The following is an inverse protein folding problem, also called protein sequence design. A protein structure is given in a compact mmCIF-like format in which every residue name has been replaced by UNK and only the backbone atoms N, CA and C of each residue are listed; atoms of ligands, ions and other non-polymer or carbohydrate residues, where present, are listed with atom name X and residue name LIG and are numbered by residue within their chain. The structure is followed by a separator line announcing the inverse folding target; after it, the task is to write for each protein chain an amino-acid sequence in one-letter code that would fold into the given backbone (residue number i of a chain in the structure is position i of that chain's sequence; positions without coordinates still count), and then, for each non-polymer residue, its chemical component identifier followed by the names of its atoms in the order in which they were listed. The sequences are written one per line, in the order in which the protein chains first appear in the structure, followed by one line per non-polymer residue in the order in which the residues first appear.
data_IF_310780662980
#
_entry.id   IF_310780662980
#
_cell.length_a   1.000
_cell.length_b   1.000
_cell.length_c   1.000
_cell.angle_alpha   90.00
_cell.angle_beta   90.00
_cell.angle_gamma   90.00
#
_symmetry.space_group_name_H-M   'P 1'
#
loop_
_entity.id
_entity.type
_entity.pdbx_description
1 polymer ?
#
# COMPACT_ATOMS: atom_id res chain seq x y z
N UNK A 1 -25.68 -28.44 18.67
CA UNK A 1 -25.77 -28.05 17.89
C UNK A 1 -26.45 -27.32 16.67
N UNK A 2 -26.53 -26.06 15.83
CA UNK A 2 -27.34 -25.45 16.06
C UNK A 2 -27.61 -25.12 14.16
N UNK A 3 -28.98 -25.41 14.05
CA UNK A 3 -28.77 -25.71 12.37
C UNK A 3 -28.50 -23.85 11.76
N UNK A 4 -28.56 -23.73 10.58
CA UNK A 4 -29.03 -22.16 10.00
C UNK A 4 -30.36 -22.33 9.47
N UNK A 5 -31.18 -22.98 9.95
CA UNK A 5 -32.90 -22.54 9.85
C UNK A 5 -32.93 -22.43 11.17
N UNK A 6 -32.74 -22.36 12.23
CA UNK A 6 -32.83 -22.41 13.96
C UNK A 6 -32.15 -21.09 13.80
N UNK A 7 -30.85 -21.32 13.32
CA UNK A 7 -29.99 -19.68 13.67
C UNK A 7 -30.60 -18.39 12.92
N UNK A 8 -31.42 -18.69 11.85
CA UNK A 8 -31.92 -17.53 11.27
C UNK A 8 -33.39 -17.54 12.23
N UNK A 9 -34.22 -18.13 12.10
CA UNK A 9 -35.36 -18.10 12.93
C UNK A 9 -35.37 -17.30 14.37
N UNK A 10 -34.31 -17.99 14.85
CA UNK A 10 -34.10 -17.55 16.63
C UNK A 10 -33.30 -15.86 16.24
N UNK A 11 -32.51 -15.57 15.44
CA UNK A 11 -32.02 -14.30 15.03
C UNK A 11 -33.34 -13.30 14.81
N UNK A 12 -34.24 -13.68 13.53
CA UNK A 12 -35.19 -12.47 13.52
C UNK A 12 -36.28 -12.75 14.61
N UNK A 13 -36.71 -13.69 15.56
CA UNK A 13 -37.52 -13.51 16.32
C UNK A 13 -36.94 -12.87 17.49
N UNK A 14 -35.65 -12.66 17.95
CA UNK A 14 -34.81 -11.45 18.72
C UNK A 14 -35.21 -10.33 18.11
N UNK A 15 -34.77 -10.09 16.86
CA UNK A 15 -35.52 -8.83 15.92
C UNK A 15 -36.76 -8.60 16.44
N UNK A 16 -38.02 -9.11 16.82
CA UNK A 16 -39.34 -8.70 16.83
C UNK A 16 -39.76 -8.70 18.53
N UNK A 17 -38.89 -9.03 19.26
CA UNK A 17 -38.97 -9.45 21.09
C UNK A 17 -38.97 -7.77 21.36
N UNK A 18 -39.80 -7.06 21.66
CA UNK A 18 -39.86 -5.95 22.35
C UNK A 18 -38.80 -5.81 23.76
N UNK A 19 -38.08 -6.79 23.80
CA UNK A 19 -37.36 -6.79 25.40
C UNK A 19 -36.38 -6.95 25.09
N UNK A 20 -35.90 -7.25 23.88
CA UNK A 20 -34.28 -7.59 23.78
C UNK A 20 -33.71 -6.00 23.62
N UNK A 21 -32.67 -5.85 24.72
CA UNK A 21 -32.15 -4.36 25.06
C UNK A 21 -30.79 -4.04 23.84
N UNK A 22 -30.24 -5.18 23.31
CA UNK A 22 -28.87 -4.66 22.45
C UNK A 22 -29.28 -4.52 20.97
N UNK A 23 -29.63 -3.34 21.31
CA UNK A 23 -29.58 -2.21 19.24
C UNK A 23 -28.67 -1.60 19.11
N UNK A 24 -27.33 -2.08 18.65
CA UNK A 24 -25.90 -1.59 17.95
C UNK A 24 -26.24 -1.76 16.52
N UNK A 25 -26.29 -1.48 15.68
CA UNK A 25 -26.32 -1.61 14.17
C UNK A 25 -27.49 -2.52 13.67
N UNK A 26 -28.65 -2.49 13.37
CA UNK A 26 -28.98 -3.05 11.58
C UNK A 26 -30.02 -1.92 11.47
N UNK A 27 -29.59 -2.00 10.27
CA UNK A 27 -30.36 -1.11 9.21
C UNK A 27 -31.50 -2.19 9.15
N UNK A 28 -32.95 -2.02 9.74
CA UNK A 28 -34.22 -3.09 9.37
C UNK A 28 -34.77 -2.54 8.21
N UNK A 29 -35.09 -4.07 7.52
CA UNK A 29 -36.08 -4.13 6.84
C UNK A 29 -36.48 -5.74 6.51
N UNK A 30 -37.55 -6.19 7.60
CA UNK A 30 -37.93 -7.18 7.84
C UNK A 30 -38.98 -6.97 8.57
N UNK A 31 -40.10 -6.98 8.28
CA UNK A 31 -41.46 -6.62 8.75
C UNK A 31 -42.39 -8.17 8.47
N UNK A 32 -43.04 -8.66 9.63
CA UNK A 32 -43.63 -9.96 9.23
C UNK A 32 -44.51 -9.81 8.11
N UNK A 33 -44.81 -11.30 7.25
CA UNK A 33 -45.91 -11.24 5.91
C UNK A 33 -47.34 -11.07 6.48
N UNK A 34 -48.21 -10.68 6.37
CA UNK A 34 -49.90 -10.64 6.28
C UNK A 34 -49.71 -12.65 6.21
N UNK A 35 -49.11 -13.29 5.42
CA UNK A 35 -49.09 -14.85 6.26
C UNK A 35 -48.10 -15.13 7.30
N UNK A 36 -47.37 -14.95 7.98
CA UNK A 36 -46.87 -15.17 9.13
C UNK A 36 -45.16 -15.82 8.75
N UNK A 37 -45.24 -15.29 7.18
CA UNK A 37 -43.78 -15.97 6.51
C UNK A 37 -42.37 -14.80 7.00
N UNK A 38 -41.34 -15.08 7.48
CA UNK A 38 -40.35 -14.53 7.58
C UNK A 38 -39.76 -13.83 6.13
N UNK A 39 -39.99 -12.39 6.38
CA UNK A 39 -39.19 -11.91 5.02
C UNK A 39 -37.64 -11.54 5.45
N UNK A 40 -36.79 -11.94 4.60
CA UNK A 40 -35.03 -12.14 5.12
C UNK A 40 -34.81 -10.78 4.09
N UNK A 41 -33.84 -9.81 4.93
CA UNK A 41 -33.42 -9.02 3.46
C UNK A 41 -32.32 -9.68 2.64
N UNK A 42 -32.39 -8.90 1.57
CA UNK A 42 -31.40 -9.18 0.20
C UNK A 42 -29.99 -9.92 0.92
N UNK A 43 -29.61 -8.78 2.07
CA UNK A 43 -28.11 -9.47 2.74
C UNK A 43 -28.62 -9.99 3.74
N UNK A 44 -28.06 -11.28 3.95
CA UNK A 44 -27.61 -12.29 5.27
C UNK A 44 -26.87 -12.31 5.67
N UNK A 45 -26.64 -12.10 7.60
CA UNK A 45 -25.54 -12.20 7.97
C UNK A 45 -25.65 -12.64 9.23
N UNK A 46 -25.30 -14.16 8.99
CA UNK A 46 -25.24 -14.98 10.30
C UNK A 46 -23.88 -15.85 10.77
N UNK A 47 -22.80 -14.12 10.50
CA UNK A 47 -21.92 -14.18 11.18
C UNK A 47 -21.74 -14.69 12.88
N UNK A 48 -21.11 -15.83 13.20
CA UNK A 48 -20.64 -16.11 14.73
C UNK A 48 -21.93 -16.71 14.83
N UNK A 49 -22.91 -17.51 14.61
CA UNK A 49 -23.96 -17.80 14.55
C UNK A 49 -24.13 -19.21 15.04
N UNK A 50 -23.30 -19.42 15.35
CA UNK A 50 -22.84 -21.61 16.19
C UNK A 50 -23.42 -22.31 15.23
N UNK A 51 -23.61 -22.00 13.81
CA UNK A 51 -24.23 -22.79 12.65
C UNK A 51 -23.12 -24.10 12.63
N UNK A 52 -23.43 -24.97 12.46
CA UNK A 52 -22.60 -26.49 12.38
C UNK A 52 -23.01 -27.14 11.04
N UNK A 53 -24.39 -27.17 10.37
CA UNK A 53 -25.06 -28.16 9.63
C UNK A 53 -26.81 -26.79 9.11
N UNK A 54 -26.96 -27.15 8.03
CA UNK A 54 -28.27 -25.91 7.28
C UNK A 54 -29.21 -26.43 7.82
N UNK A 55 -29.48 -28.12 8.06
CA UNK A 55 -30.52 -28.04 8.19
C UNK A 55 -31.67 -28.68 7.58
N UNK A 56 -32.82 -28.48 7.01
CA UNK A 56 -33.62 -28.16 5.60
C UNK A 56 -33.12 -27.04 4.88
N UNK A 57 -32.66 -28.28 3.57
CA UNK A 57 -32.56 -27.28 2.65
C UNK A 57 -34.03 -26.52 1.93
N UNK A 58 -34.62 -27.12 1.84
CA UNK A 58 -35.96 -26.90 1.20
C UNK A 58 -36.26 -25.67 2.06
N UNK A 59 -36.76 -25.75 2.89
CA UNK A 59 -36.91 -24.80 3.81
C UNK A 59 -36.03 -23.18 3.86
N UNK A 60 -35.03 -23.64 3.64
CA UNK A 60 -33.42 -22.27 3.05
C UNK A 60 -33.97 -21.60 1.98
N UNK A 61 -34.18 -22.73 0.81
CA UNK A 61 -34.52 -22.06 0.10
C UNK A 61 -35.42 -21.67 -0.19
N UNK A 62 -36.63 -21.42 0.28
CA UNK A 62 -37.85 -20.78 0.44
C UNK A 62 -37.67 -19.30 0.70
N UNK A 63 -36.99 -19.54 2.21
CA UNK A 63 -36.55 -18.54 2.87
C UNK A 63 -35.59 -17.69 2.19
N UNK A 64 -34.22 -18.20 1.84
CA UNK A 64 -33.33 -17.44 0.97
C UNK A 64 -33.71 -17.14 -0.29
N UNK A 65 -34.37 -17.68 -1.14
CA UNK A 65 -34.45 -17.59 -2.71
C UNK A 65 -33.53 -16.15 -3.19
N UNK A 66 -34.42 -15.20 -2.41
CA UNK A 66 -34.16 -13.76 -3.20
C UNK A 66 -32.82 -13.23 -2.08
N UNK A 67 -32.02 -13.58 -1.87
CA UNK A 67 -30.81 -13.31 -1.45
C UNK A 67 -29.69 -12.90 -1.89
N UNK A 68 -28.99 -11.98 -2.04
CA UNK A 68 -28.05 -11.79 -2.84
C UNK A 68 -26.33 -11.56 -2.10
N UNK A 69 -26.91 -11.29 -1.05
CA UNK A 69 -25.52 -11.54 -0.11
C UNK A 69 -25.82 -12.43 1.13
N UNK A 70 -24.66 -13.89 1.61
CA UNK A 70 -24.84 -14.35 2.44
C UNK A 70 -23.55 -14.21 2.89
N UNK A 71 -23.68 -14.11 4.53
CA UNK A 71 -22.28 -14.32 5.03
C UNK A 71 -22.26 -15.20 5.96
N UNK A 72 -22.09 -16.37 6.02
CA UNK A 72 -21.67 -17.58 6.80
C UNK A 72 -20.35 -17.67 8.02
N UNK A 73 -19.57 -16.32 7.67
CA UNK A 73 -18.65 -16.70 8.29
C UNK A 73 -18.80 -17.40 10.13
N UNK A 74 -17.50 -17.04 10.48
CA UNK A 74 -17.21 -17.74 11.84
C UNK A 74 -18.22 -18.74 12.33
N UNK A 75 -18.52 -19.31 11.47
CA UNK A 75 -19.10 -20.99 11.94
C UNK A 75 -18.65 -22.34 12.21
N UNK A 76 -19.31 -22.84 11.96
CA UNK A 76 -18.64 -24.64 12.39
C UNK A 76 -19.11 -25.62 10.92
N UNK A 77 -19.48 -25.09 10.26
CA UNK A 77 -19.40 -25.93 8.84
C UNK A 77 -19.29 -27.09 8.45
N UNK A 78 -19.37 -28.37 8.37
CA UNK A 78 -18.86 -28.91 8.30
C UNK A 78 -19.10 -29.66 6.85
N UNK A 79 -19.84 -29.21 5.82
CA UNK A 79 -20.33 -30.20 4.76
C UNK A 79 -20.59 -29.06 3.16
N UNK A 80 -19.51 -29.87 2.81
CA UNK A 80 -19.42 -29.25 1.26
C UNK A 80 -20.99 -29.36 0.53
N UNK A 81 -21.38 -30.62 0.41
CA UNK A 81 -22.66 -31.06 -0.23
C UNK A 81 -23.90 -30.19 -0.14
N UNK A 82 -23.72 -30.36 1.45
CA UNK A 82 -25.47 -29.52 1.93
C UNK A 82 -25.29 -28.31 1.54
N UNK A 83 -23.76 -27.23 1.42
CA UNK A 83 -23.78 -26.14 1.01
C UNK A 83 -23.92 -25.83 -0.44
N UNK A 84 -23.45 -26.53 -1.41
CA UNK A 84 -23.39 -27.11 -2.64
C UNK A 84 -24.58 -26.84 -3.04
N UNK A 85 -25.57 -27.61 -2.28
CA UNK A 85 -27.39 -27.65 -2.56
C UNK A 85 -28.03 -26.42 -2.52
N UNK A 86 -27.44 -25.90 -1.42
CA UNK A 86 -28.07 -24.82 -0.59
C UNK A 86 -28.06 -23.68 -1.66
N UNK A 87 -26.75 -23.15 -2.00
CA UNK A 87 -26.07 -22.41 -3.17
C UNK A 87 -27.01 -22.60 -4.40
N UNK A 88 -26.94 -23.66 -4.94
CA UNK A 88 -28.12 -24.64 -6.12
C UNK A 88 -29.61 -23.77 -6.23
N UNK A 89 -29.95 -23.14 -5.07
CA UNK A 89 -31.16 -22.60 -4.82
C UNK A 89 -31.22 -20.95 -4.49
N UNK A 90 -30.71 -20.38 -4.51
CA UNK A 90 -29.82 -19.23 -4.88
C UNK A 90 -29.90 -18.21 -5.91
N UNK A 91 -30.52 -17.93 -6.46
CA UNK A 91 -30.62 -17.61 -7.97
C UNK A 91 -29.92 -16.41 -7.99
N UNK A 92 -29.95 -15.13 -7.00
CA UNK A 92 -29.68 -13.69 -6.90
C UNK A 92 -28.41 -13.84 -6.22
N UNK A 93 -27.94 -14.89 -5.51
CA UNK A 93 -26.45 -14.70 -5.39
C UNK A 93 -25.21 -14.18 -5.67
N UNK A 94 -24.74 -13.30 -5.13
CA UNK A 94 -23.48 -12.11 -5.98
C UNK A 94 -22.34 -12.32 -5.03
N UNK A 95 -22.55 -12.40 -3.76
CA UNK A 95 -21.32 -12.25 -2.55
C UNK A 95 -21.86 -13.90 -1.86
N UNK A 96 -20.53 -14.52 -1.57
CA UNK A 96 -20.78 -15.63 -0.66
C UNK A 96 -19.37 -15.85 0.43
N UNK A 97 -20.05 -15.61 1.44
CA UNK A 97 -18.60 -15.31 3.06
C UNK A 97 -18.60 -16.48 3.72
N UNK A 98 -17.12 -17.95 3.85
CA UNK A 98 -17.57 -18.83 4.54
C UNK A 98 -16.69 -18.41 5.13
N UNK A 99 -15.47 -17.69 4.84
CA UNK A 99 -14.35 -17.37 6.03
C UNK A 99 -14.71 -18.16 7.39
N UNK A 100 -13.73 -18.44 8.22
CA UNK A 100 -13.75 -18.93 9.90
C UNK A 100 -14.61 -20.11 9.31
N UNK A 101 -14.50 -21.11 8.68
CA UNK A 101 -15.48 -22.19 9.11
C UNK A 101 -14.69 -23.45 9.27
N UNK A 102 -13.58 -24.17 10.23
CA UNK A 102 -12.73 -24.68 10.55
C UNK A 102 -13.06 -26.03 10.26
N UNK A 103 -13.77 -26.46 10.74
CA UNK A 103 -14.81 -27.70 9.93
C UNK A 103 -14.86 -28.34 8.36
N UNK A 104 -14.64 -27.15 7.54
CA UNK A 104 -15.65 -26.85 5.97
C UNK A 104 -14.04 -27.77 5.48
N UNK A 105 -14.18 -29.16 4.84
CA UNK A 105 -13.28 -29.84 4.28
C UNK A 105 -14.04 -31.07 3.48
N UNK A 106 -13.24 -31.88 2.67
CA UNK A 106 -13.19 -32.86 2.30
C UNK A 106 -13.57 -33.75 3.18
N UNK A 107 -14.30 -34.95 3.38
CA UNK A 107 -14.59 -35.90 4.51
C UNK A 107 -13.74 -37.17 4.01
N UNK A 108 -12.78 -37.29 5.58
CA UNK A 108 -11.94 -38.07 5.35
C UNK A 108 -12.62 -39.33 5.66
N UNK A 109 -12.82 -40.26 4.76
CA UNK A 109 -13.89 -41.28 5.48
C UNK A 109 -12.70 -42.27 6.51
N UNK A 110 -13.09 -41.71 7.96
CA UNK A 110 -12.59 -42.23 8.84
C UNK A 110 -12.62 -43.99 8.81
N UNK A 111 -11.34 -44.11 8.42
CA UNK A 111 -11.42 -45.71 8.41
C UNK A 111 -10.90 -46.46 9.66
N UNK A 112 -12.05 -46.95 10.62
CA UNK A 112 -12.18 -46.54 11.94
C UNK A 112 -10.33 -48.14 12.32
N UNK A 113 -9.54 -47.56 12.84
CA UNK A 113 -8.52 -48.56 13.47
C UNK A 113 -9.19 -49.85 14.19
N UNK A 114 -8.98 -51.34 13.28
CA UNK A 114 -8.74 -52.27 13.96
C UNK A 114 -7.44 -52.91 13.07
N UNK A 115 -6.48 -53.11 13.71
CA UNK A 115 -5.40 -53.88 13.65
C UNK A 115 -4.16 -53.22 13.22
N UNK A 116 -3.44 -53.52 14.17
CA UNK A 116 -1.78 -52.98 14.17
C UNK A 116 -0.78 -54.36 12.81
N UNK A 117 -0.28 -53.14 11.66
CA UNK A 117 1.05 -53.64 11.30
C UNK A 117 2.08 -52.67 10.86
N UNK A 118 3.15 -52.78 11.95
CA UNK A 118 4.50 -51.95 11.41
C UNK A 118 4.86 -51.68 10.14
N UNK A 119 4.48 -50.88 9.14
CA UNK A 119 4.97 -50.56 8.15
C UNK A 119 4.67 -48.73 7.85
N UNK A 120 5.68 -47.58 7.94
CA UNK A 120 5.59 -46.66 7.99
C UNK A 120 4.61 -45.73 6.27
N UNK A 121 3.78 -45.19 7.07
CA UNK A 121 2.44 -44.96 6.33
C UNK A 121 3.25 -44.44 4.87
N UNK A 122 2.71 -44.76 3.61
CA UNK A 122 2.86 -43.78 2.25
C UNK A 122 2.16 -43.14 2.33
N UNK A 123 1.93 -41.73 2.37
CA UNK A 123 1.77 -40.73 1.83
C UNK A 123 0.55 -41.26 0.35
N UNK A 124 -0.63 -40.93 0.58
CA UNK A 124 -1.88 -40.82 -0.50
C UNK A 124 -1.20 -40.51 -1.93
N UNK A 125 -1.03 -41.28 -2.77
CA UNK A 125 -0.53 -40.45 -4.67
C UNK A 125 -1.32 -39.57 -4.39
N UNK A 126 -1.77 -38.74 -5.09
CA UNK A 126 -2.97 -37.70 -5.44
C UNK A 126 -3.48 -37.79 -6.59
N UNK A 127 -3.04 -39.21 -7.54
CA UNK A 127 -3.48 -39.15 -8.79
C UNK A 127 -5.02 -39.87 -8.69
N UNK A 128 -5.34 -40.47 -7.89
CA UNK A 128 -6.79 -40.73 -7.78
C UNK A 128 -7.88 -39.70 -6.85
N UNK A 129 -7.78 -38.39 -6.84
CA UNK A 129 -8.46 -37.30 -6.18
C UNK A 129 -9.16 -36.79 -7.12
N UNK A 130 -8.83 -36.58 -8.38
CA UNK A 130 -9.27 -35.62 -9.23
C UNK A 130 -11.18 -35.78 -9.65
N UNK A 131 -11.28 -36.63 -9.39
CA UNK A 131 -13.16 -37.00 -9.59
C UNK A 131 -13.76 -36.77 -8.64
N UNK A 132 -13.87 -36.70 -7.54
CA UNK A 132 -14.72 -36.82 -5.97
C UNK A 132 -15.10 -35.21 -5.35
N UNK A 133 -14.01 -34.37 -6.09
CA UNK A 133 -14.32 -32.91 -5.59
C UNK A 133 -15.76 -31.81 -6.13
N UNK A 134 -16.76 -32.57 -6.05
CA UNK A 134 -17.68 -31.22 -5.96
C UNK A 134 -18.24 -30.92 -7.09
N UNK A 135 -19.17 -31.67 -7.49
CA UNK A 135 -20.31 -31.41 -9.58
C UNK A 135 -21.54 -30.23 -8.21
N UNK A 136 -20.56 -29.08 -8.55
CA UNK A 136 -21.91 -28.48 -8.21
C UNK A 136 -22.56 -28.01 -9.92
N UNK A 137 -24.05 -27.13 -9.48
CA UNK A 137 -24.66 -26.78 -10.76
C UNK A 137 -23.62 -25.46 -11.13
N UNK A 138 -23.78 -24.84 -12.04
CA UNK A 138 -23.30 -23.34 -12.18
C UNK A 138 -23.76 -22.26 -10.95
N UNK A 139 -23.18 -21.46 -10.29
CA UNK A 139 -23.39 -19.99 -10.03
C UNK A 139 -22.82 -18.95 -10.83
N UNK A 140 -23.68 -18.88 -11.78
CA UNK A 140 -23.29 -17.41 -12.83
C UNK A 140 -23.52 -16.42 -11.85
N UNK A 141 -24.30 -15.66 -11.18
CA UNK A 141 -24.67 -15.23 -10.21
C UNK A 141 -23.27 -14.61 -9.10
N UNK A 142 -22.42 -15.18 -8.88
CA UNK A 142 -21.47 -15.02 -7.98
C UNK A 142 -20.36 -14.87 -8.80
N UNK A 143 -20.53 -13.17 -7.80
CA UNK A 143 -18.94 -12.35 -8.29
C UNK A 143 -18.11 -12.31 -6.96
N UNK A 144 -18.37 -12.56 -5.80
CA UNK A 144 -17.47 -12.70 -4.56
C UNK A 144 -17.73 -13.57 -3.86
N UNK A 145 -16.26 -14.02 -3.49
CA UNK A 145 -16.31 -15.54 -2.64
C UNK A 145 -14.99 -15.26 -1.36
N UNK A 146 -15.65 -15.46 -0.48
CA UNK A 146 -14.29 -15.00 0.69
C UNK A 146 -14.40 -16.55 1.38
N UNK A 147 -13.00 -16.90 1.59
CA UNK A 147 -12.70 -18.46 2.10
C UNK A 147 -11.33 -18.48 2.50
N UNK A 148 -11.55 -17.33 3.68
CA UNK A 148 -10.13 -16.79 4.56
C UNK A 148 -10.48 -17.66 5.90
N UNK A 149 -9.12 -17.94 6.11
CA UNK A 149 -8.90 -18.60 7.51
C UNK A 149 -9.73 -20.20 7.46
N UNK A 150 -9.50 -21.00 6.65
CA UNK A 150 -10.32 -22.23 5.71
C UNK A 150 -9.15 -23.60 5.78
N UNK A 151 -8.65 -24.02 7.45
CA UNK A 151 -7.54 -24.92 7.02
C UNK A 151 -7.46 -26.01 6.52
N UNK A 152 -8.58 -26.59 6.33
CA UNK A 152 -8.83 -27.62 4.98
C UNK A 152 -9.29 -27.25 3.59
N UNK A 153 -8.88 -25.80 3.33
CA UNK A 153 -8.93 -25.49 1.82
C UNK A 153 -7.92 -25.75 1.11
N UNK A 154 -8.03 -26.94 0.17
CA UNK A 154 -7.06 -27.06 -0.82
C UNK A 154 -6.89 -26.52 -2.34
N UNK A 155 -6.11 -26.46 -3.40
CA UNK A 155 -6.77 -25.85 -4.56
C UNK A 155 -7.57 -26.78 -5.68
N UNK A 156 -6.94 -28.30 -5.52
CA UNK A 156 -8.39 -29.18 -6.10
C UNK A 156 -9.67 -28.55 -5.26
N UNK A 157 -9.74 -28.92 -4.34
CA UNK A 157 -10.92 -27.83 -3.91
C UNK A 157 -11.72 -26.24 -4.62
N UNK A 158 -10.70 -25.73 -4.47
CA UNK A 158 -10.77 -24.55 -5.11
C UNK A 158 -11.03 -24.23 -6.69
N UNK A 159 -10.56 -25.09 -7.21
CA UNK A 159 -10.81 -25.51 -8.63
C UNK A 159 -12.35 -25.72 -8.89
N UNK A 160 -12.64 -27.00 -8.26
CA UNK A 160 -14.11 -27.23 -8.20
C UNK A 160 -15.28 -25.58 -7.67
N UNK A 161 -14.65 -25.39 -6.97
CA UNK A 161 -15.76 -23.98 -6.89
C UNK A 161 -15.43 -22.91 -7.69
N UNK A 162 -14.65 -22.92 -8.09
CA UNK A 162 -14.29 -21.78 -8.99
C UNK A 162 -14.64 -21.94 -10.69
N UNK A 163 -14.51 -23.68 -10.90
CA UNK A 163 -15.03 -23.92 -12.30
C UNK A 163 -17.08 -23.89 -12.27
N UNK A 164 -17.60 -24.26 -10.74
CA UNK A 164 -19.07 -23.92 -10.79
C UNK A 164 -19.18 -22.06 -10.64
N UNK A 165 -18.33 -21.09 -10.31
CA UNK A 165 -18.62 -20.11 -10.45
C UNK A 165 -17.63 -19.20 -12.05
N UNK A 166 -18.31 -19.03 -13.04
CA UNK A 166 -17.83 -18.82 -13.78
C UNK A 166 -17.40 -17.49 -14.65
N UNK A 167 -18.28 -16.75 -13.52
CA UNK A 167 -18.65 -15.19 -13.31
C UNK A 167 -17.52 -14.55 -12.14
N UNK A 168 -16.60 -15.13 -11.64
CA UNK A 168 -16.78 -14.48 -10.03
C UNK A 168 -15.30 -13.70 -10.32
N UNK A 169 -15.44 -12.40 -9.39
CA UNK A 169 -14.34 -11.46 -10.19
C UNK A 169 -13.51 -11.30 -9.07
N UNK A 170 -13.87 -11.55 -7.90
CA UNK A 170 -13.25 -11.06 -6.10
C UNK A 170 -13.31 -12.56 -5.28
N UNK A 171 -11.89 -12.69 -5.22
CA UNK A 171 -11.78 -13.63 -4.54
C UNK A 171 -10.66 -13.59 -3.63
N UNK A 172 -11.37 -14.23 -1.92
CA UNK A 172 -10.74 -13.85 -0.85
C UNK A 172 -10.22 -15.46 -0.23
N UNK A 173 -8.95 -15.20 -0.03
CA UNK A 173 -8.00 -16.83 -0.12
C UNK A 173 -7.35 -16.38 1.66
N UNK A 174 -7.19 -14.97 2.42
CA UNK A 174 -5.92 -14.87 3.37
C UNK A 174 -6.26 -16.19 4.55
N UNK A 175 -4.99 -16.23 4.71
CA UNK A 175 -4.89 -17.21 6.04
C UNK A 175 -5.21 -18.48 6.19
N UNK A 176 -4.76 -19.26 4.91
CA UNK A 176 -5.45 -20.66 4.86
C UNK A 176 -3.97 -21.27 4.89
N UNK A 177 -2.98 -20.89 5.18
CA UNK A 177 -1.69 -21.45 5.16
C UNK A 177 -1.15 -22.43 3.85
N UNK A 178 -2.16 -21.68 2.78
CA UNK A 178 -2.13 -22.36 1.22
C UNK A 178 -0.58 -22.22 0.82
N UNK A 179 0.27 -22.75 0.35
CA UNK A 179 1.37 -22.80 -0.74
C UNK A 179 0.63 -22.74 -2.45
N UNK A 180 1.50 -22.33 -3.29
CA UNK A 180 1.39 -22.32 -4.16
C UNK A 180 0.77 -24.08 -5.06
N UNK A 181 -0.26 -24.09 -6.06
CA UNK A 181 -0.43 -25.05 -6.74
C UNK A 181 0.72 -25.96 -6.74
N UNK A 182 0.97 -27.00 -6.66
CA UNK A 182 1.51 -28.32 -7.18
C UNK A 182 1.45 -28.85 -8.23
N UNK A 183 0.34 -28.31 -8.75
CA UNK A 183 0.08 -29.44 -10.29
C UNK A 183 -0.57 -27.73 -11.16
N UNK A 184 -0.59 -27.70 -12.77
CA UNK A 184 -0.90 -26.87 -13.80
C UNK A 184 -2.58 -26.83 -13.07
N UNK A 185 -3.05 -25.36 -13.41
CA UNK A 185 -4.63 -25.03 -13.52
C UNK A 185 -5.13 -25.61 -14.38
N UNK A 186 -6.04 -26.43 -13.70
CA UNK A 186 -6.52 -27.49 -14.39
C UNK A 186 -7.84 -27.38 -15.60
N UNK A 187 -8.27 -25.66 -15.78
CA UNK A 187 -8.71 -24.82 -16.98
C UNK A 187 -7.95 -24.17 -18.03
N UNK A 188 -8.00 -25.26 -18.82
CA UNK A 188 -7.33 -24.34 -20.15
C UNK A 188 -8.12 -22.79 -20.08
N UNK A 189 -6.65 -21.53 -20.40
CA UNK A 189 -6.74 -20.18 -20.06
C UNK A 189 -7.15 -20.08 -19.07
N UNK A 190 -7.04 -20.69 -17.38
CA UNK A 190 -7.15 -20.25 -16.15
C UNK A 190 -8.32 -19.73 -15.67
N UNK A 191 -8.89 -19.55 -15.05
CA UNK A 191 -9.77 -19.01 -14.20
C UNK A 191 -10.40 -17.23 -14.76
N UNK A 192 -10.11 -17.10 -15.58
CA UNK A 192 -9.85 -15.35 -16.16
C UNK A 192 -10.93 -14.25 -16.23
N UNK A 193 -12.20 -15.09 -14.98
CA UNK A 193 -12.76 -14.38 -14.72
C UNK A 193 -12.98 -13.17 -13.31
N UNK A 194 -11.49 -13.78 -12.75
CA UNK A 194 -11.05 -13.24 -11.34
C UNK A 194 -10.23 -12.56 -11.73
N UNK A 195 -10.52 -11.31 -11.20
CA UNK A 195 -9.70 -10.07 -11.25
C UNK A 195 -9.43 -9.65 -9.95
N UNK A 196 -9.97 -9.54 -9.07
CA UNK A 196 -9.04 -9.25 -7.56
C UNK A 196 -9.09 -10.89 -6.84
N UNK A 197 -7.91 -10.54 -6.25
CA UNK A 197 -6.92 -11.57 -5.26
C UNK A 197 -6.54 -11.40 -4.04
N UNK A 198 -6.88 -11.94 -3.13
CA UNK A 198 -6.61 -11.37 -1.41
C UNK A 198 -6.05 -12.62 -0.95
N UNK A 199 -4.70 -12.74 -0.99
CA UNK A 199 -3.91 -13.85 -0.62
C UNK A 199 -2.88 -13.50 0.61
N UNK A 200 -3.58 -13.09 1.61
CA UNK A 200 -2.58 -12.25 2.53
C UNK A 200 -2.25 -13.60 3.36
N UNK A 201 -1.41 -13.23 4.11
CA UNK A 201 -0.75 -14.83 5.43
C UNK A 201 -1.08 -16.28 4.87
N UNK A 202 -0.15 -16.47 3.74
CA UNK A 202 0.08 -17.54 3.34
C UNK A 202 1.43 -18.23 2.97
N UNK A 203 1.97 -18.88 2.21
CA UNK A 203 2.96 -19.93 1.85
C UNK A 203 4.11 -19.39 0.62
N UNK A 204 3.14 -18.27 -0.21
CA UNK A 204 3.77 -18.10 -1.42
C UNK A 204 5.19 -17.96 -1.23
N UNK A 205 5.58 -18.61 -2.50
CA UNK A 205 7.48 -17.97 -2.54
C UNK A 205 7.88 -17.92 -3.49
N UNK A 206 8.92 -17.15 -3.76
CA UNK A 206 9.51 -16.34 -5.26
C UNK A 206 9.12 -16.73 -6.57
N UNK A 207 9.43 -18.43 -6.59
CA UNK A 207 8.91 -19.31 -7.46
C UNK A 207 7.50 -19.32 -8.30
N UNK A 208 6.40 -18.85 -7.41
CA UNK A 208 5.01 -19.42 -7.71
C UNK A 208 4.64 -18.44 -8.60
N UNK A 209 5.04 -17.19 -8.68
CA UNK A 209 4.29 -15.89 -9.51
C UNK A 209 3.86 -16.50 -10.60
N UNK A 210 4.77 -17.58 -11.34
CA UNK A 210 4.33 -18.49 -12.63
C UNK A 210 3.15 -19.06 -12.47
N UNK A 211 2.88 -19.41 -11.09
CA UNK A 211 1.92 -20.96 -11.20
C UNK A 211 0.53 -19.22 -11.29
N UNK A 212 0.59 -18.67 -10.20
CA UNK A 212 0.03 -17.55 -10.07
C UNK A 212 -1.21 -16.98 -11.40
N UNK A 213 0.52 -16.44 -11.83
CA UNK A 213 -0.06 -16.49 -13.39
C UNK A 213 -0.70 -17.05 -14.33
N UNK A 214 -0.64 -18.76 -14.25
CA UNK A 214 -1.07 -19.14 -15.00
C UNK A 214 -2.71 -19.46 -14.22
N UNK A 215 -3.02 -19.67 -13.56
CA UNK A 215 -4.39 -19.70 -12.67
C UNK A 215 -5.23 -18.23 -12.54
N UNK A 216 -4.69 -17.42 -12.29
CA UNK A 216 -5.21 -16.01 -13.03
C UNK A 216 -5.01 -15.20 -13.90
N UNK A 217 -4.67 -15.51 -15.01
CA UNK A 217 -4.37 -14.57 -15.60
C UNK A 217 -5.02 -13.16 -16.55
N UNK A 218 -6.33 -12.76 -15.59
CA UNK A 218 -6.69 -11.69 -15.99
C UNK A 218 -6.81 -10.97 -14.80
N UNK A 219 -5.37 -11.18 -13.52
CA UNK A 219 -5.59 -10.24 -12.53
C UNK A 219 -5.05 -9.12 -12.52
N UNK A 220 -6.06 -8.12 -12.47
CA UNK A 220 -5.85 -6.76 -12.23
C UNK A 220 -5.64 -6.39 -10.49
N UNK A 221 -5.72 -6.86 -9.37
CA UNK A 221 -5.64 -6.23 -8.47
C UNK A 221 -5.04 -7.90 -7.60
N UNK A 222 -3.61 -7.94 -7.04
CA UNK A 222 -3.47 -8.69 -6.06
C UNK A 222 -2.68 -8.00 -5.01
N UNK A 223 -3.64 -9.01 -3.49
CA UNK A 223 -2.97 -8.43 -2.42
C UNK A 223 -2.21 -10.02 -1.83
N UNK A 224 -0.78 -9.73 -1.50
CA UNK A 224 0.40 -10.63 -1.04
C UNK A 224 0.85 -9.97 0.76
N UNK A 225 0.40 -9.73 1.29
CA UNK A 225 0.26 -8.77 2.62
C UNK A 225 1.04 -10.25 3.77
N UNK A 226 2.05 -10.37 4.35
CA UNK A 226 2.71 -10.91 5.11
C UNK A 226 3.02 -12.41 4.43
N UNK A 227 3.23 -12.27 3.14
CA UNK A 227 3.84 -13.70 2.47
C UNK A 227 5.50 -13.72 2.25
N UNK A 228 6.26 -15.17 2.57
CA UNK A 228 7.27 -15.25 2.29
C UNK A 228 8.24 -15.08 0.44
N UNK A 229 7.29 -13.98 0.21
CA UNK A 229 8.33 -13.51 -1.49
C UNK A 229 9.21 -12.64 -1.20
N UNK A 230 10.54 -13.10 -1.51
CA UNK A 230 11.83 -11.86 -1.11
C UNK A 230 12.14 -11.34 -2.25
N UNK A 231 11.93 -12.65 -3.52
CA UNK A 231 12.15 -11.84 -5.35
C UNK A 231 10.80 -11.41 -5.95
N UNK A 232 10.79 -10.71 -6.91
CA UNK A 232 10.40 -10.26 -7.99
C UNK A 232 10.18 -11.23 -9.13
N UNK A 233 9.36 -11.48 -10.03
CA UNK A 233 9.74 -12.50 -11.02
C UNK A 233 10.37 -11.20 -12.13
N UNK A 234 12.13 -11.70 -12.73
CA UNK A 234 13.01 -11.05 -13.47
C UNK A 234 12.52 -10.89 -15.07
N UNK A 235 11.75 -11.90 -15.30
CA UNK A 235 11.31 -12.43 -16.48
C UNK A 235 9.93 -13.31 -16.58
N UNK A 236 8.75 -13.30 -17.63
CA UNK A 236 8.25 -14.94 -17.36
C UNK A 236 8.91 -15.86 -17.80
N UNK A 237 8.84 -16.62 -16.88
CA UNK A 237 8.84 -18.30 -16.75
C UNK A 237 7.58 -18.66 -17.48
N UNK A 238 7.59 -19.47 -18.54
CA UNK A 238 6.90 -20.76 -18.71
C UNK A 238 7.27 -22.21 -18.62
N UNK A 239 6.82 -22.57 -17.93
CA UNK A 239 7.29 -24.57 -17.56
C UNK A 239 7.31 -25.13 -18.79
N UNK A 240 8.65 -25.95 -19.47
CA UNK A 240 8.38 -26.51 -20.31
C UNK A 240 7.32 -27.73 -20.60
N UNK A 241 6.51 -27.32 -21.42
CA UNK A 241 5.83 -28.79 -21.97
C UNK A 241 6.66 -29.72 -22.63
N UNK A 242 7.42 -30.72 -21.04
CA UNK A 242 7.50 -31.84 -21.59
C UNK A 242 7.09 -32.57 -22.94
N UNK A 243 7.10 -32.50 -24.27
CA UNK A 243 7.14 -33.78 -25.12
C UNK A 243 8.37 -33.70 -26.03
N UNK A 244 9.09 -34.35 -26.18
CA UNK A 244 10.05 -34.47 -27.22
C UNK A 244 11.08 -33.47 -28.19
N UNK A 245 11.82 -32.74 -27.79
CA UNK A 245 12.92 -32.24 -29.23
C UNK A 245 13.65 -31.74 -28.61
N UNK A 246 14.88 -32.57 -29.18
CA UNK A 246 16.50 -31.81 -29.22
C UNK A 246 17.05 -31.20 -29.96
N UNK A 247 16.38 -30.01 -29.58
CA UNK A 247 16.95 -28.71 -30.47
C UNK A 247 17.78 -27.00 -29.18
N UNK A 248 18.41 -27.49 -29.49
CA UNK A 248 19.38 -26.24 -28.55
C UNK A 248 19.82 -25.25 -29.35
N UNK A 249 18.42 -24.03 -29.43
CA UNK A 249 18.25 -22.97 -29.47
C UNK A 249 16.68 -21.98 -29.59
N UNK A 250 16.09 -21.65 -28.64
CA UNK A 250 15.22 -20.25 -28.73
C UNK A 250 15.04 -19.62 -27.39
N UNK A 251 15.87 -18.93 -27.35
CA UNK A 251 15.46 -17.69 -25.79
C UNK A 251 13.84 -16.96 -26.58
N UNK A 252 12.84 -17.71 -26.48
CA UNK A 252 11.77 -17.29 -26.61
C UNK A 252 11.31 -16.60 -25.50
N UNK A 253 11.62 -15.09 -24.96
CA UNK A 253 10.64 -14.57 -24.48
C UNK A 253 9.30 -14.71 -24.17
N UNK A 254 8.79 -15.35 -23.27
CA UNK A 254 7.20 -15.46 -22.88
C UNK A 254 7.05 -13.77 -21.84
N UNK A 255 5.66 -13.87 -21.76
CA UNK A 255 5.21 -12.37 -20.97
C UNK A 255 4.58 -12.85 -20.48
N UNK A 256 4.69 -12.67 -18.45
CA UNK A 256 4.14 -13.18 -17.57
C UNK A 256 2.39 -12.61 -17.65
N UNK A 257 1.25 -13.27 -17.62
CA UNK A 257 -0.53 -12.19 -18.34
C UNK A 257 -0.28 -11.51 -17.31
N UNK A 258 -0.04 -12.08 -15.64
CA UNK A 258 -0.02 -11.41 -14.59
C UNK A 258 0.41 -9.48 -14.60
N UNK A 259 2.38 -9.66 -15.14
CA UNK A 259 2.87 -8.56 -15.59
C UNK A 259 2.15 -7.70 -16.21
N UNK A 260 1.19 -7.69 -17.78
CA UNK A 260 0.52 -6.81 -18.58
C UNK A 260 -0.65 -6.08 -17.42
N UNK A 261 -1.41 -7.22 -16.97
CA UNK A 261 -2.75 -6.59 -16.22
C UNK A 261 -3.02 -6.22 -15.09
N UNK A 262 -1.65 -6.04 -13.94
CA UNK A 262 -1.93 -5.98 -12.78
C UNK A 262 -1.71 -4.05 -12.77
N UNK A 263 -2.88 -4.21 -12.11
CA UNK A 263 -2.94 -2.27 -12.17
C UNK A 263 -2.69 -1.93 -10.42
N UNK A 264 -2.74 -2.83 -9.31
CA UNK A 264 -3.18 -2.87 -7.73
C UNK A 264 -2.11 -3.74 -7.35
N UNK A 265 -0.93 -3.82 -6.84
CA UNK A 265 -0.33 -4.67 -6.15
C UNK A 265 0.31 -4.28 -4.48
N UNK A 266 -0.21 -4.87 -3.52
CA UNK A 266 0.30 -4.97 -2.05
C UNK A 266 1.26 -6.29 -2.00
N UNK A 267 2.16 -5.73 -1.71
CA UNK A 267 3.99 -6.44 -1.15
C UNK A 267 3.87 -5.87 0.34
N UNK A 268 3.35 -5.19 0.71
CA UNK A 268 3.13 -4.92 2.69
C UNK A 268 3.71 -6.23 2.89
N UNK A 269 4.76 -6.22 3.85
CA UNK A 269 5.18 -7.00 5.27
C UNK A 269 5.86 -7.84 4.23
N UNK A 270 6.26 -7.75 3.36
CA UNK A 270 7.18 -8.97 2.18
C UNK A 270 9.02 -9.16 2.60
N UNK A 271 9.83 -9.93 2.31
CA UNK A 271 10.72 -9.88 2.29
C UNK A 271 11.82 -9.41 1.38
N UNK A 272 11.38 -8.38 0.47
CA UNK A 272 11.95 -7.88 -0.45
C UNK A 272 13.07 -6.90 0.24
N UNK A 273 14.64 -6.76 -0.15
CA UNK A 273 15.49 -6.12 0.80
C UNK A 273 16.40 -5.42 0.07
N UNK A 274 16.11 -5.46 -1.23
CA UNK A 274 17.14 -4.32 -2.31
C UNK A 274 15.95 -3.64 -3.76
N UNK A 275 16.28 -2.43 -4.10
CA UNK A 275 15.88 -1.80 -5.05
C UNK A 275 15.60 -2.84 -6.48
N UNK A 276 16.76 -3.22 -6.94
CA UNK A 276 16.81 -4.20 -7.82
C UNK A 276 15.55 -4.68 -8.21
N UNK A 277 15.27 -5.60 -6.91
CA UNK A 277 13.99 -6.36 -7.17
C UNK A 277 12.54 -5.99 -7.23
N UNK A 278 12.72 -4.36 -6.34
CA UNK A 278 11.78 -3.46 -6.18
C UNK A 278 11.57 -2.90 -8.22
N UNK A 279 12.27 -2.79 -8.68
CA UNK A 279 12.47 -2.19 -9.59
C UNK A 279 11.68 -2.87 -11.09
N UNK A 280 12.14 -3.91 -10.83
CA UNK A 280 11.58 -5.21 -12.07
C UNK A 280 9.96 -4.84 -11.91
N UNK A 281 9.31 -4.03 -10.92
CA UNK A 281 8.08 -4.08 -11.35
C UNK A 281 7.40 -2.29 -12.47
N UNK A 282 8.65 -1.99 -12.74
CA UNK A 282 8.42 -1.46 -14.19
C UNK A 282 8.70 -2.08 -15.72
N UNK A 283 8.74 -2.96 -15.22
CA UNK A 283 7.88 -4.18 -16.56
C UNK A 283 6.36 -4.38 -16.41
N UNK A 284 6.05 -3.98 -15.39
CA UNK A 284 4.22 -4.08 -15.52
C UNK A 284 3.88 -2.64 -15.74
N UNK A 285 3.36 -1.80 -17.17
CA UNK A 285 3.10 -0.83 -17.50
C UNK A 285 1.93 -0.73 -17.12
N UNK A 286 0.73 -1.40 -16.55
CA UNK A 286 -0.59 -0.98 -16.17
C UNK A 286 -0.32 -0.91 -14.57
N UNK A 287 1.05 -1.04 -14.10
CA UNK A 287 0.65 -0.82 -12.48
C UNK A 287 1.07 0.63 -11.82
N UNK A 288 -0.38 1.34 -11.59
CA UNK A 288 -0.17 2.44 -10.87
C UNK A 288 -0.37 2.18 -9.46
N UNK A 289 -0.58 1.16 -9.17
CA UNK A 289 -0.82 1.20 -7.33
C UNK A 289 -0.52 0.59 -6.95
N UNK A 290 0.59 0.91 -5.97
CA UNK A 290 1.61 0.16 -5.24
C UNK A 290 1.27 0.03 -3.31
N UNK A 291 1.62 -0.98 -3.01
CA UNK A 291 1.82 -0.61 -1.56
C UNK A 291 2.91 -1.72 -0.81
N UNK A 292 3.61 -1.10 -0.60
CA UNK A 292 5.00 -1.70 -0.03
C UNK A 292 5.41 -0.89 1.99
N UNK A 293 4.33 -1.06 2.42
CA UNK A 293 4.94 -0.96 3.85
C UNK A 293 5.54 -1.91 4.47
N UNK A 294 6.23 -1.44 5.14
CA UNK A 294 6.82 -2.67 5.99
C UNK A 294 7.61 -3.72 5.79
N UNK A 295 8.41 -3.66 4.35
CA UNK A 295 8.80 -4.56 3.55
C UNK A 295 10.38 -4.61 4.46
N UNK A 296 11.37 -5.27 4.23
CA UNK A 296 12.51 -5.26 4.77
C UNK A 296 13.52 -4.39 4.22
N UNK A 297 13.46 -3.55 2.33
CA UNK A 297 14.48 -2.76 2.37
C UNK A 297 14.25 -1.32 2.69
N UNK A 298 12.97 -0.92 3.30
CA UNK A 298 12.20 -0.03 4.21
C UNK A 298 12.66 0.11 5.87
N UNK A 299 12.84 -1.35 6.38
CA UNK A 299 13.12 -1.24 7.62
C UNK A 299 14.47 -0.45 8.02
N UNK A 300 14.11 0.37 9.35
CA UNK A 300 15.24 1.65 9.80
C UNK A 300 15.65 2.86 8.99
N UNK A 301 14.74 3.15 7.56
CA UNK A 301 14.78 4.24 6.81
C UNK A 301 13.59 4.97 7.00
N UNK A 302 14.04 6.71 6.89
CA UNK A 302 12.81 7.69 7.40
C UNK A 302 11.74 7.41 6.03
N UNK A 303 10.35 7.09 6.43
CA UNK A 303 9.78 7.02 5.80
C UNK A 303 9.27 8.24 4.40
N UNK A 304 9.69 9.14 5.04
CA UNK A 304 9.78 10.19 3.46
C UNK A 304 11.00 9.61 2.59
N UNK A 305 11.74 9.96 2.83
CA UNK A 305 12.81 9.84 1.95
C UNK A 305 13.00 8.03 1.37
N UNK A 306 12.34 7.04 1.76
CA UNK A 306 12.18 5.59 1.36
C UNK A 306 11.33 5.91 0.46
N UNK A 307 9.92 6.73 0.74
CA UNK A 307 8.93 7.18 -0.62
C UNK A 307 9.19 7.99 -1.50
N UNK A 308 10.30 8.96 -1.15
CA UNK A 308 11.06 9.56 -2.42
C UNK A 308 11.69 8.89 -3.66
N UNK A 309 12.70 8.08 -2.76
CA UNK A 309 13.43 6.81 -3.50
C UNK A 309 12.38 5.65 -4.50
N UNK A 310 11.27 5.35 -3.53
CA UNK A 310 10.46 4.69 -4.29
C UNK A 310 9.79 5.43 -6.01
N UNK A 311 9.04 7.17 -5.32
CA UNK A 311 8.86 7.59 -6.64
C UNK A 311 9.35 7.62 -7.60
N UNK A 312 10.74 7.98 -7.02
CA UNK A 312 12.35 8.47 -8.36
C UNK A 312 12.12 7.03 -9.25
N UNK A 313 12.63 5.63 -8.38
CA UNK A 313 12.65 4.83 -9.02
C UNK A 313 11.59 4.11 -9.90
N UNK A 314 10.21 3.95 -9.74
CA UNK A 314 9.37 3.25 -10.06
C UNK A 314 8.07 4.37 -10.90
N UNK A 315 8.81 4.70 -12.40
CA UNK A 315 7.52 5.05 -13.37
C UNK A 315 6.69 5.40 -13.68
N UNK A 316 5.85 3.99 -13.50
CA UNK A 316 4.21 3.41 -13.52
C UNK A 316 3.25 4.20 -12.61
N UNK A 317 3.95 3.91 -11.38
CA UNK A 317 3.08 3.69 -9.68
C UNK A 317 3.07 5.57 -9.79
N UNK A 318 1.35 5.79 -9.59
CA UNK A 318 0.82 7.12 -9.46
C UNK A 318 -0.02 6.85 -8.22
N UNK A 319 0.18 5.77 -7.44
CA UNK A 319 -0.52 5.90 -5.58
C UNK A 319 0.13 5.12 -4.96
N UNK A 320 1.10 5.31 -3.86
CA UNK A 320 2.19 4.61 -3.35
C UNK A 320 1.33 4.76 -2.06
N UNK A 321 1.69 3.49 -1.35
CA UNK A 321 1.20 3.31 0.08
C UNK A 321 -0.35 4.33 0.55
N UNK A 322 -1.22 4.15 -0.47
CA UNK A 322 -2.68 4.84 -0.05
C UNK A 322 -2.82 5.99 -0.33
N UNK A 323 -1.86 6.74 -0.95
CA UNK A 323 -1.35 8.10 -1.18
C UNK A 323 -1.27 8.59 -2.59
N UNK A 324 -1.79 9.65 -3.14
CA UNK A 324 -1.30 9.36 -4.97
C UNK A 324 -0.32 10.34 -4.72
N UNK A 325 0.42 10.15 -5.68
CA UNK A 325 1.55 10.89 -6.35
C UNK A 325 1.79 12.02 -6.74
N UNK A 326 1.64 13.32 -6.41
CA UNK A 326 1.73 14.40 -7.84
C UNK A 326 3.14 14.77 -8.38
N UNK A 327 2.52 15.47 -9.75
CA UNK A 327 3.83 15.61 -10.32
C UNK A 327 4.69 16.48 -9.86
N UNK A 328 4.29 17.42 -8.84
CA UNK A 328 5.77 17.59 -8.22
C UNK A 328 6.46 17.09 -7.19
N UNK A 329 5.54 16.20 -6.66
CA UNK A 329 5.92 15.50 -5.56
C UNK A 329 7.43 14.15 -6.43
N UNK A 330 7.04 13.60 -8.04
CA UNK A 330 7.46 13.08 -8.34
C UNK A 330 9.08 13.76 -8.92
N UNK A 331 8.69 15.20 -9.26
CA UNK A 331 9.71 15.89 -9.80
C UNK A 331 10.94 16.42 -9.18
N UNK A 332 10.24 16.50 -8.05
CA UNK A 332 11.55 16.57 -6.71
C UNK A 332 12.23 14.95 -6.27
N UNK A 333 11.16 13.78 -6.52
CA UNK A 333 11.68 12.97 -6.09
C UNK A 333 13.03 12.44 -7.12
N UNK A 334 12.76 12.31 -8.51
CA UNK A 334 13.46 12.12 -9.80
C UNK A 334 14.86 13.00 -9.66
N UNK A 335 14.46 14.55 -9.80
CA UNK A 335 15.76 15.23 -9.16
C UNK A 335 16.47 14.84 -8.02
N UNK A 336 16.10 14.32 -6.76
CA UNK A 336 17.35 13.93 -5.51
C UNK A 336 17.30 13.01 -6.00
N UNK A 337 17.14 11.59 -6.82
CA UNK A 337 17.67 10.41 -7.16
C UNK A 337 18.78 11.33 -7.90
N UNK A 338 19.12 11.72 -9.11
CA UNK A 338 19.98 12.07 -9.43
C UNK A 338 20.84 12.69 -9.03
N UNK A 339 20.74 14.00 -8.05
CA UNK A 339 21.94 14.91 -7.25
C UNK A 339 22.81 13.50 -6.61
N UNK A 340 21.74 12.70 -5.84
CA UNK A 340 22.20 11.42 -5.38
C UNK A 340 23.62 10.70 -5.58
N UNK A 341 23.32 10.28 -7.40
CA UNK A 341 23.82 9.05 -7.64
C UNK A 341 24.65 9.90 -8.77
N UNK A 342 24.72 11.63 -9.18
CA UNK A 342 25.71 12.56 -9.91
C UNK A 342 26.48 12.96 -8.81
N UNK A 343 26.12 13.41 -7.74
CA UNK A 343 26.76 15.20 -7.28
C UNK A 343 27.20 14.38 -6.20
N UNK A 344 26.26 13.61 -5.03
CA UNK A 344 26.94 13.67 -3.94
C UNK A 344 28.03 12.34 -3.80
N UNK A 345 28.12 11.67 -5.07
CA UNK A 345 28.84 10.40 -5.21
C UNK A 345 30.00 11.02 -5.39
N UNK A 346 30.41 11.91 -6.66
CA UNK A 346 31.39 12.63 -6.95
C UNK A 346 32.24 13.19 -5.87
N UNK A 347 31.19 14.18 -4.98
CA UNK A 347 31.88 14.86 -3.27
C UNK A 347 32.14 13.92 -2.52
N UNK A 348 31.16 12.76 -2.30
CA UNK A 348 31.80 11.57 -1.49
C UNK A 348 33.20 10.67 -1.60
N UNK A 349 33.78 11.42 -2.95
CA UNK A 349 34.82 10.13 -3.29
C UNK A 349 34.38 8.63 -3.26
N UNK A 350 33.26 7.97 -3.02
CA UNK A 350 33.10 6.82 -2.63
C UNK A 350 33.31 5.84 -3.98
N UNK A 351 33.89 4.63 -4.10
CA UNK A 351 34.72 3.48 -4.62
C UNK A 351 33.21 3.41 -6.15
N UNK A 352 33.43 3.27 -6.88
CA UNK A 352 32.54 3.67 -8.03
C UNK A 352 32.15 2.39 -8.92
N UNK A 353 33.02 1.47 -8.37
CA UNK A 353 32.47 -0.65 -8.57
C UNK A 353 31.12 -0.55 -7.61
N UNK A 354 31.04 0.06 -6.60
CA UNK A 354 29.79 -0.53 -5.49
C UNK A 354 28.57 0.54 -5.98
N UNK A 355 28.95 2.20 -5.90
CA UNK A 355 27.82 2.92 -7.13
C UNK A 355 27.01 2.52 -8.13
N UNK A 356 28.07 1.78 -8.81
CA UNK A 356 27.46 1.38 -10.14
C UNK A 356 26.54 0.23 -10.16
N UNK A 357 26.78 -0.64 -9.06
CA UNK A 357 25.82 -1.89 -8.73
C UNK A 357 24.63 -1.66 -8.11
N UNK A 358 24.69 -0.14 -7.48
CA UNK A 358 23.19 0.60 -6.89
C UNK A 358 22.13 1.21 -7.50
N UNK A 359 23.02 1.13 -9.35
CA UNK A 359 22.79 2.23 -9.82
C UNK A 359 21.08 2.19 -10.28
N UNK A 360 20.09 2.84 -10.06
CA UNK A 360 18.75 3.15 -10.76
C UNK A 360 18.76 2.49 -11.83
N UNK A 361 17.94 1.67 -12.12
CA UNK A 361 17.60 1.14 -13.84
C UNK A 361 16.93 2.10 -14.60
N UNK A 362 16.60 3.51 -14.38
CA UNK A 362 15.99 4.59 -15.33
C UNK A 362 16.82 5.70 -15.20
N UNK A 363 18.30 5.31 -14.61
CA UNK A 363 18.79 6.62 -13.98
C UNK A 363 19.16 7.86 -15.26
N UNK A 364 19.22 6.85 -16.34
CA UNK A 364 19.68 7.19 -17.58
C UNK A 364 18.43 7.55 -18.41
N UNK A 365 17.74 7.66 -18.82
CA UNK A 365 16.02 7.80 -18.74
C UNK A 365 15.76 9.46 -18.11
N UNK A 366 16.14 9.64 -16.94
CA UNK A 366 15.86 10.41 -15.62
C UNK A 366 17.16 11.69 -15.98
N UNK A 367 18.28 11.12 -16.39
CA UNK A 367 19.10 12.10 -16.92
C UNK A 367 18.79 12.58 -18.32
N UNK A 368 17.86 12.04 -19.16
CA UNK A 368 17.52 12.44 -20.73
C UNK A 368 16.44 13.81 -20.22
N UNK A 369 15.68 13.29 -18.86
CA UNK A 369 14.45 14.09 -18.86
C UNK A 369 14.55 15.22 -18.02
N UNK A 370 15.51 15.23 -17.26
CA UNK A 370 16.08 16.50 -16.76
C UNK A 370 17.40 17.09 -16.80
N UNK A 371 18.09 16.21 -17.62
CA UNK A 371 19.74 17.47 -17.70
C UNK A 371 20.11 16.88 -16.43
N UNK A 372 21.51 17.60 -16.61
CA UNK A 372 22.40 17.52 -15.62
C UNK A 372 22.13 18.58 -14.95
N UNK A 373 21.88 18.43 -13.38
CA UNK A 373 21.56 19.11 -12.24
C UNK A 373 22.43 20.09 -11.82
N UNK A 374 22.75 21.34 -11.51
CA UNK A 374 23.78 21.74 -10.78
C UNK A 374 23.97 21.49 -9.28
N UNK A 375 25.10 21.73 -8.49
CA UNK A 375 25.11 21.71 -6.77
C UNK A 375 24.26 22.70 -6.40
N UNK A 376 23.02 22.47 -5.12
CA UNK A 376 22.70 23.13 -4.33
C UNK A 376 22.96 24.46 -4.26
N UNK A 377 23.23 25.34 -4.00
CA UNK A 377 23.61 27.05 -3.61
C UNK A 377 23.23 26.63 -1.97
N UNK A 378 24.36 26.80 -1.18
CA UNK A 378 24.81 27.06 0.15
C UNK A 378 23.85 28.39 0.81
N UNK A 379 22.77 28.17 0.75
CA UNK A 379 22.03 29.33 1.06
C UNK A 379 21.68 29.40 2.67
N UNK A 380 22.56 29.75 3.26
CA UNK A 380 22.11 30.52 5.06
C UNK A 380 20.71 30.80 5.40
N UNK A 381 20.19 30.43 5.55
CA UNK A 381 18.36 31.02 5.61
C UNK A 381 18.10 31.84 6.95
N UNK A 382 19.33 31.25 7.55
CA UNK A 382 19.52 32.22 9.26
C UNK A 382 19.38 33.64 9.38
N UNK A 383 18.23 33.93 10.03
CA UNK A 383 18.52 35.85 10.16
C UNK A 383 19.64 36.12 10.48
N UNK A 384 20.00 37.05 10.14
CA UNK A 384 21.13 37.72 10.10
C UNK A 384 21.29 38.02 11.57
N UNK A 385 22.21 37.75 12.51
CA UNK A 385 22.33 38.51 13.90
C UNK A 385 22.79 39.55 14.11
N UNK A 386 24.13 39.68 13.45
CA UNK A 386 25.12 40.94 13.63
C UNK A 386 25.42 41.52 11.93
N UNK A 387 25.57 42.31 12.07
CA UNK A 387 25.85 43.18 10.85
C UNK A 387 27.21 44.72 11.37
N UNK A 388 27.76 44.21 10.06
CA UNK A 388 29.20 45.17 10.07
C UNK A 388 28.76 46.66 9.62
N UNK A 389 28.89 47.45 10.27
CA UNK A 389 28.59 48.74 9.61
C UNK A 389 29.25 49.66 9.39
N UNK A 390 29.90 51.38 8.96
CA UNK A 390 30.73 52.31 9.23
C UNK A 390 29.75 53.61 9.37
N UNK A 391 30.38 53.42 10.81
CA UNK A 391 29.84 54.85 11.55
C UNK A 391 30.30 55.67 10.97
N UNK A 392 30.14 57.07 10.65
CA UNK A 392 30.15 58.61 10.35
C UNK A 392 30.05 59.15 11.71
N UNK A 393 31.06 60.48 11.91
CA UNK A 393 30.78 61.84 12.80
C UNK A 393 32.25 62.86 12.29
N UNK A 394 31.17 63.70 11.92
CA UNK A 394 32.22 64.61 11.49
C UNK A 394 33.00 64.09 10.69
N UNK A 395 34.64 64.84 10.81
CA UNK A 395 35.40 63.93 9.68
C UNK A 395 36.18 62.68 10.10
N UNK A 396 35.37 61.39 10.61
CA UNK A 396 35.62 60.32 11.92
C UNK A 396 34.55 59.22 10.86
N UNK A 397 35.49 58.16 10.45
CA UNK A 397 34.91 57.07 10.26
C UNK A 397 35.38 56.01 11.30
N UNK A 398 34.57 54.50 11.87
CA UNK A 398 34.67 53.54 12.14
C UNK A 398 33.88 52.60 11.95
N UNK A 399 34.10 51.23 11.69
CA UNK A 399 33.47 50.13 11.31
C UNK A 399 33.24 49.38 12.88
N UNK A 400 31.98 48.79 13.27
CA UNK A 400 30.97 48.58 14.08
C UNK A 400 30.89 47.15 14.03
N UNK A 401 30.72 46.51 14.60
CA UNK A 401 29.15 45.02 14.22
C UNK A 401 28.50 45.73 15.99
N UNK A 402 27.29 45.42 15.09
CA UNK A 402 25.77 45.90 15.91
C UNK A 402 24.99 44.55 15.41
N UNK A 403 24.38 44.14 16.81
CA UNK A 403 23.23 42.81 16.59
C UNK A 403 22.02 43.91 16.29
N UNK A 404 21.31 43.12 15.37
CA UNK A 404 20.48 43.49 14.50
C UNK A 404 18.93 43.56 15.42
N UNK A 405 19.05 42.99 16.71
CA UNK A 405 17.73 43.01 17.67
C UNK A 405 17.91 44.21 18.58
N UNK A 406 19.04 44.85 18.28
CA UNK A 406 19.29 45.98 19.45
C UNK A 406 17.78 47.24 19.12
N UNK A 407 17.32 47.42 19.93
CA UNK A 407 16.47 48.62 19.88
C UNK A 407 17.51 50.21 19.26
N UNK A 408 16.60 50.74 18.86
CA UNK A 408 17.47 52.07 17.98
C UNK A 408 18.03 52.87 19.19
N UNK A 409 17.14 52.99 20.08
CA UNK A 409 17.91 53.45 21.02
C UNK A 409 19.65 53.11 21.92
N UNK A 410 19.63 51.61 21.89
CA UNK A 410 20.88 51.15 22.39
C UNK A 410 21.76 51.17 21.23
N UNK A 411 21.55 51.26 19.93
CA UNK A 411 22.43 51.37 18.76
C UNK A 411 22.56 52.70 18.59
N UNK A 412 21.90 53.99 19.11
CA UNK A 412 22.39 55.50 18.92
C UNK A 412 23.13 55.50 19.91
N UNK A 413 22.90 54.55 21.41
CA UNK A 413 24.03 54.77 22.78
C UNK A 413 25.40 54.21 22.11
N UNK A 414 25.35 53.28 21.71
CA UNK A 414 26.76 52.49 21.04
C UNK A 414 27.10 53.25 20.24
N UNK A 415 26.58 53.81 19.04
CA UNK A 415 27.92 54.63 17.98
C UNK A 415 27.83 56.10 18.52
N UNK A 416 26.96 56.81 19.60
CA UNK A 416 27.59 57.91 20.71
C UNK A 416 28.85 57.71 21.45
N UNK A 417 29.15 56.25 21.91
CA UNK A 417 30.10 55.56 22.62
C UNK A 417 31.29 55.51 22.08
N UNK A 418 31.31 55.16 20.88
CA UNK A 418 32.33 55.28 20.08
C UNK A 418 32.85 56.66 19.42
N UNK A 419 32.49 57.55 19.48
CA UNK A 419 32.70 58.70 19.32
C UNK A 419 32.96 60.14 20.18
N UNK A 420 32.87 59.40 21.57
CA UNK A 420 32.38 60.21 22.75
C UNK A 420 31.56 61.02 22.87
N UNK A 421 30.40 61.23 21.86
CA UNK A 421 29.36 61.91 21.28
C UNK A 421 27.79 62.29 22.28
N UNK A 422 27.54 62.87 22.75
CA UNK A 422 26.03 63.04 23.73
C UNK A 422 24.97 62.91 22.95
N UNK A 423 24.63 61.80 23.28
CA UNK A 423 23.05 61.28 22.51
C UNK A 423 21.67 62.05 22.07
N UNK A 424 21.93 63.37 23.44
CA UNK A 424 20.94 64.04 23.34
C UNK A 424 21.29 65.16 22.23
N UNK A 425 22.56 65.41 22.08
CA UNK A 425 22.82 66.24 21.06
C UNK A 425 22.85 66.23 19.87
N UNK A 426 22.78 64.81 19.19
CA UNK A 426 23.04 64.08 18.11
C UNK A 426 21.92 63.43 17.39
N UNK A 427 21.50 63.88 16.27
CA UNK A 427 20.77 62.72 15.40
C UNK A 427 21.43 61.54 15.18
N UNK A 428 20.77 59.85 14.73
CA UNK A 428 21.30 58.79 14.21
C UNK A 428 20.87 58.68 13.12
N UNK A 429 21.01 58.75 12.00
CA UNK A 429 20.64 58.55 10.73
C UNK A 429 21.44 57.50 9.63
N UNK A 430 20.51 56.69 9.28
CA UNK A 430 21.08 55.00 8.32
C UNK A 430 21.12 55.49 6.98
N UNK A 431 22.05 54.86 6.23
CA UNK A 431 22.52 54.70 4.73
C UNK A 431 22.02 53.35 4.33
N UNK A 432 21.61 53.12 3.89
CA UNK A 432 21.57 52.05 3.08
C UNK A 432 22.37 52.22 1.41
N UNK A 433 23.62 50.92 2.11
CA UNK A 433 24.57 51.28 0.56
C UNK A 433 24.25 51.02 -0.47
N UNK A 434 22.77 50.13 -0.56
CA UNK A 434 22.63 49.41 -2.00
C UNK A 434 21.97 50.39 -2.49
N UNK A 435 20.82 51.64 -1.81
CA UNK A 435 20.17 52.09 -2.07
C UNK A 435 20.43 53.66 -2.05
N UNK A 436 22.03 54.33 -1.88
CA UNK A 436 21.99 55.67 -1.98
C UNK A 436 21.11 56.17 -2.83
N UNK A 437 21.11 55.85 -3.96
CA UNK A 437 21.20 56.46 -5.35
C UNK A 437 20.25 56.95 -5.69
N UNK A 438 18.89 56.20 -4.54
CA UNK A 438 17.36 56.37 -4.97
C UNK A 438 16.84 57.35 -3.57
N UNK A 439 17.95 56.62 -2.60
CA UNK A 439 17.30 57.15 -0.69
C UNK A 439 18.25 57.67 -0.23
N UNK A 440 17.88 58.85 0.39
CA UNK A 440 18.62 59.65 0.75
C UNK A 440 19.12 59.33 2.20
N UNK A 441 19.51 59.62 3.16
CA UNK A 441 19.84 59.01 5.02
C UNK A 441 18.55 59.41 5.44
N UNK A 442 18.16 58.08 6.03
CA UNK A 442 16.77 58.00 7.06
C UNK A 442 17.28 58.55 8.96
N UNK A 443 16.24 59.43 9.17
CA UNK A 443 16.51 59.27 10.46
C UNK A 443 15.72 58.71 11.15
N UNK A 444 16.73 57.89 12.34
CA UNK A 444 16.31 56.89 13.05
C UNK A 444 15.38 57.01 14.33
N UNK A 445 14.61 58.02 14.45
CA UNK A 445 13.57 58.67 15.36
C UNK A 445 12.92 57.86 16.14
N UNK A 446 12.72 56.27 15.94
CA UNK A 446 12.13 56.03 16.70
C UNK A 446 13.05 54.67 17.71
N UNK A 447 12.80 55.35 18.86
CA UNK A 447 13.78 54.39 19.59
C UNK A 447 13.90 53.41 20.65
N UNK A 448 12.46 52.78 20.40
CA UNK A 448 11.84 51.71 21.06
C UNK A 448 11.67 50.59 19.43
N UNK A 449 11.90 50.86 18.36
CA UNK A 449 12.01 50.64 17.11
C UNK A 449 13.37 49.68 16.88
N UNK A 450 13.00 48.17 16.66
CA UNK A 450 14.01 47.31 16.43
C UNK A 450 14.86 47.72 15.49
N UNK A 451 16.14 47.35 15.42
CA UNK A 451 17.58 48.05 14.13
C UNK A 451 17.41 46.99 13.35
N UNK A 452 16.85 45.62 13.03
CA UNK A 452 16.74 44.74 12.12
C UNK A 452 15.27 45.16 11.01
N UNK A 453 14.45 46.24 11.92
CA UNK A 453 12.93 46.70 10.51
C UNK A 453 14.09 47.50 9.77
N UNK A 454 15.02 48.22 9.94
CA UNK A 454 15.50 48.60 8.77
C UNK A 454 16.44 47.70 7.84
N UNK A 455 16.37 46.37 7.58
CA UNK A 455 17.19 45.29 7.22
C UNK A 455 18.12 46.26 7.05
N UNK A 456 19.57 46.30 7.88
CA UNK A 456 20.79 46.72 7.64
C UNK A 456 21.29 45.15 7.68
N UNK A 457 22.70 45.43 6.40
CA UNK A 457 23.73 44.89 5.51
C UNK A 457 25.16 45.22 5.60
N UNK A 458 25.72 44.42 5.53
CA UNK A 458 27.50 44.62 5.47
C UNK A 458 27.83 45.82 4.84
N UNK A 459 28.71 46.61 5.25
CA UNK A 459 29.14 47.87 4.35
C UNK A 459 28.09 49.39 4.85
N UNK A 460 26.29 48.81 5.35
CA UNK A 460 25.68 50.01 5.25
C UNK A 460 26.29 51.43 6.03
N UNK A 461 26.07 52.55 6.27
CA UNK A 461 25.81 53.70 7.31
C UNK A 461 25.52 53.78 8.30
N UNK A 462 25.59 54.27 9.37
CA UNK A 462 24.96 54.92 10.58
C UNK A 462 26.41 56.14 10.89
N UNK A 463 25.02 57.50 10.39
CA UNK A 463 26.01 58.72 10.60
C UNK A 463 25.37 59.61 12.15
N UNK A 464 25.95 60.48 12.62
CA UNK A 464 25.72 61.08 13.72
C UNK A 464 25.87 62.84 13.06
N UNK A 465 24.74 63.45 13.27
CA UNK A 465 25.03 64.85 13.14
C UNK A 465 24.25 65.42 14.58
N UNK A 466 24.95 66.80 14.37
CA UNK A 466 24.40 67.88 15.38
C UNK A 466 23.23 68.05 15.40
N UNK A 467 22.54 68.17 16.72
CA UNK A 467 21.02 69.11 16.14
C UNK A 467 21.67 70.46 16.02
N UNK A 468 21.33 71.45 15.33
CA UNK A 468 21.22 72.70 15.46
C UNK A 468 20.75 73.29 16.21
#
# INVERSE_FOLDING_TARGET
MTTLVEAIQHKFDMLTDPSSCDMQHVTLYGSPSASGELQLPHVLVMDNSNVTHLGDIEKLAKMCGHIVELDLANNSLANWSDLLQLLNRLPQLRLLNLSINPMLGPKSDSVTHEEKTDAPEKPLKDSDCHSQYLVAQPMPHLSTLALNQLPQLSWPMLAGLLSSAPNLTELYLSNNDMEAPDFPCPKIGGYASVQQLYFNGNRLLSEDWTKLSQWFPKLEKLTLIGNSADKLPSSAVSLATEEGSNNTNKDSVVILPLLCNLKSLNLSESEIDSWSELEKLNLCPSLTDLRILDIKLGKGRPKKEFRAEAIARLAHVTHLNGTAVTDEERSAAERSLIRAHTIDLEIKNEPTDLAVAEAPDQLDSLLAKHGRLNELAKVDLRPTQSVSLVLRYGNQSRTCQLATNQLIREVKQKVCDQFNAEPSRVGLYYIDQGMVGAMGPELLNLPGRAFHSYRPEDGDELILKDFN
#
